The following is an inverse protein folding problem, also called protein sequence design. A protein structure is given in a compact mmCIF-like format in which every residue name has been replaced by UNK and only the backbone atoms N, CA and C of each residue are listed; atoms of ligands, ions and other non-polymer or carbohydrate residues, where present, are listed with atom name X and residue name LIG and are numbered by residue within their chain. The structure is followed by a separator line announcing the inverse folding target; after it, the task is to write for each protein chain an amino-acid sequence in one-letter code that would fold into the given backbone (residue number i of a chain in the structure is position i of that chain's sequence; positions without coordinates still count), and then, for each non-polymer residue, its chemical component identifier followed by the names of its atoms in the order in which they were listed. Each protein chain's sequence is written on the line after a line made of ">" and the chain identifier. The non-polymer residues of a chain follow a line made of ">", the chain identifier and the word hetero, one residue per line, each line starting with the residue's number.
data_IF_002939357414
#
_entry.id   IF_002939357414
#
_cell.length_a   1.000
_cell.length_b   1.000
_cell.length_c   1.000
_cell.angle_alpha   90.00
_cell.angle_beta   90.00
_cell.angle_gamma   90.00
#
_symmetry.space_group_name_H-M   'P 1'
#
loop_
_entity.id
_entity.type
_entity.pdbx_description
1 polymer ?
#
# COMPACT_ATOMS: atom_id res chain seq x y z
N UNK A 1 -8.53 8.97 -17.02
CA UNK A 1 -6.60 8.98 -16.78
C UNK A 1 -6.15 8.12 -15.88
N UNK A 2 -4.82 8.36 -15.96
CA UNK A 2 -3.73 7.62 -14.54
C UNK A 2 -3.94 8.41 -13.46
N UNK A 3 -4.48 7.77 -12.67
CA UNK A 3 -4.84 8.61 -10.82
C UNK A 3 -6.13 9.01 -11.08
N UNK A 4 -6.89 9.07 -11.93
CA UNK A 4 -8.30 9.80 -12.03
C UNK A 4 -9.43 9.20 -10.73
N UNK A 5 -9.06 7.69 -10.68
CA UNK A 5 -9.63 7.27 -9.35
C UNK A 5 -8.88 7.09 -8.53
N UNK A 6 -7.18 7.17 -8.87
CA UNK A 6 -6.58 6.80 -7.54
C UNK A 6 -5.50 7.46 -7.39
N UNK A 7 -5.29 8.56 -6.54
CA UNK A 7 -6.26 8.89 -6.04
C UNK A 7 -6.77 10.14 -6.04
N UNK A 8 -6.33 10.76 -7.43
CA UNK A 8 -6.01 12.51 -7.64
C UNK A 8 -7.51 13.07 -7.61
N UNK A 9 -8.32 12.20 -8.06
CA UNK A 9 -9.59 12.60 -8.76
C UNK A 9 -10.14 13.41 -6.75
N UNK A 10 -10.05 12.33 -5.60
CA UNK A 10 -10.52 12.78 -4.44
C UNK A 10 -9.44 13.89 -3.95
N UNK A 11 -8.52 14.28 -4.02
CA UNK A 11 -7.50 15.19 -4.00
C UNK A 11 -8.19 16.65 -4.46
N UNK A 12 -8.45 16.15 -5.65
CA UNK A 12 -9.11 17.62 -6.32
C UNK A 12 -10.64 17.79 -5.61
N UNK A 13 -11.29 16.57 -5.25
CA UNK A 13 -12.34 17.29 -5.11
C UNK A 13 -12.09 17.61 -3.75
N UNK A 14 -11.53 16.94 -2.50
CA UNK A 14 -11.33 17.64 -1.38
C UNK A 14 -10.80 19.72 -1.36
N UNK A 15 -10.02 19.77 -2.18
CA UNK A 15 -9.25 20.62 -2.84
C UNK A 15 -9.80 21.94 -3.20
N UNK A 16 -11.01 21.37 -3.66
CA UNK A 16 -12.35 22.34 -4.50
C UNK A 16 -13.15 22.80 -3.52
N UNK A 17 -13.18 21.75 -2.51
CA UNK A 17 -13.71 21.95 -0.87
C UNK A 17 -13.41 23.18 0.09
N UNK A 18 -12.38 23.48 -0.40
CA UNK A 18 -11.28 24.37 0.55
C UNK A 18 -12.42 25.68 0.93
N UNK A 19 -12.93 26.74 -0.18
CA UNK A 19 -13.86 27.45 0.21
C UNK A 19 -14.66 27.43 0.82
N UNK A 20 -15.15 26.58 0.83
CA UNK A 20 -16.53 25.79 1.64
C UNK A 20 -16.45 25.58 3.30
N UNK A 21 -15.26 24.99 3.28
CA UNK A 21 -15.04 24.50 4.69
C UNK A 21 -14.59 25.47 5.43
N UNK A 22 -13.74 27.09 4.53
CA UNK A 22 -13.51 28.32 5.54
C UNK A 22 -14.77 28.90 5.67
N UNK A 23 -15.48 28.94 4.58
CA UNK A 23 -16.31 29.97 4.92
C UNK A 23 -17.78 28.91 5.95
N UNK A 24 -17.58 28.26 6.85
CA UNK A 24 -18.78 27.20 7.00
C UNK A 24 -18.15 27.33 8.92
N UNK A 25 -19.26 27.58 9.54
CA UNK A 25 -18.73 27.78 11.00
C UNK A 25 -18.26 26.47 11.46
N UNK A 26 -17.39 25.79 11.17
CA UNK A 26 -16.92 24.37 11.71
C UNK A 26 -16.16 24.38 13.65
N UNK A 27 -16.84 23.31 14.04
CA UNK A 27 -16.88 23.32 15.33
C UNK A 27 -15.26 22.66 15.68
N UNK A 28 -14.93 22.42 14.44
CA UNK A 28 -13.61 21.56 14.67
C UNK A 28 -12.41 21.45 13.01
N UNK A 29 -11.25 21.84 13.59
CA UNK A 29 -10.66 22.00 12.11
C UNK A 29 -10.47 21.06 10.94
N UNK A 30 -10.31 21.30 9.89
CA UNK A 30 -10.07 20.01 8.61
C UNK A 30 -8.80 20.44 8.41
N UNK A 31 -8.06 19.40 8.58
CA UNK A 31 -6.86 18.97 8.06
C UNK A 31 -6.27 18.37 6.90
N UNK A 32 -5.81 18.76 6.36
CA UNK A 32 -5.43 18.33 4.59
C UNK A 32 -3.86 17.48 4.85
N UNK A 33 -4.37 16.37 4.51
CA UNK A 33 -2.52 15.50 4.39
C UNK A 33 -2.52 15.02 3.32
N UNK A 34 -1.66 14.79 2.57
CA UNK A 34 -0.70 14.98 1.37
C UNK A 34 0.24 13.76 1.62
N UNK A 35 0.21 12.80 0.82
CA UNK A 35 1.66 12.03 0.69
C UNK A 35 2.33 11.75 -0.36
N UNK A 36 3.02 11.25 -0.53
CA UNK A 36 3.68 10.35 -1.90
C UNK A 36 4.10 9.12 -1.65
N UNK A 37 4.38 8.33 -2.80
CA UNK A 37 4.93 6.86 -3.15
C UNK A 37 4.48 5.92 -2.31
N UNK A 38 3.06 5.95 -2.28
CA UNK A 38 1.93 5.11 -1.52
C UNK A 38 2.41 3.71 -2.43
N UNK A 39 2.44 3.84 -3.99
CA UNK A 39 2.30 2.51 -4.56
C UNK A 39 3.54 1.64 -4.67
N UNK A 40 4.49 2.60 -4.30
CA UNK A 40 5.67 1.30 -4.88
C UNK A 40 6.45 1.16 -3.00
N UNK A 41 5.92 2.00 -1.94
CA UNK A 41 6.50 1.22 -0.80
C UNK A 41 5.88 2.46 0.67
N UNK A 42 4.79 2.90 0.22
CA UNK A 42 4.49 3.67 1.55
C UNK A 42 5.41 4.75 2.20
N UNK A 43 6.65 5.33 1.77
CA UNK A 43 7.37 6.30 2.10
C UNK A 43 7.11 7.01 2.64
N UNK A 44 6.30 8.20 1.78
CA UNK A 44 6.19 9.41 2.34
C UNK A 44 4.88 9.23 3.54
N UNK A 45 4.28 8.29 4.03
CA UNK A 45 3.88 8.60 5.01
C UNK A 45 4.33 8.14 6.12
N UNK A 46 5.59 8.01 6.47
CA UNK A 46 6.43 7.50 7.49
C UNK A 46 6.45 8.95 8.07
N UNK A 47 7.29 9.93 7.23
CA UNK A 47 8.21 10.98 7.55
C UNK A 47 6.53 12.10 7.97
N UNK A 48 5.53 11.91 7.38
CA UNK A 48 4.06 12.71 7.47
C UNK A 48 3.64 12.11 8.92
N UNK A 49 3.49 10.83 9.53
CA UNK A 49 3.42 10.35 10.64
C UNK A 49 4.34 10.74 11.81
N UNK A 50 5.82 10.94 11.66
CA UNK A 50 7.00 11.61 12.82
C UNK A 50 6.25 13.11 12.49
N UNK A 51 6.11 13.83 12.24
CA UNK A 51 5.92 15.40 12.34
C UNK A 51 4.32 15.39 12.63
N UNK A 52 2.89 14.83 12.06
CA UNK A 52 1.68 15.15 12.72
C UNK A 52 1.47 15.68 13.72
N UNK A 53 1.99 14.71 14.69
CA UNK A 53 1.57 15.10 16.43
C UNK A 53 2.23 15.72 16.93
N UNK A 54 3.16 16.28 16.09
CA UNK A 54 4.17 18.08 16.56
C UNK A 54 3.27 19.31 16.14
N UNK A 55 2.60 18.89 15.19
CA UNK A 55 2.21 19.92 14.18
C UNK A 55 0.66 20.23 14.39
N UNK A 56 -0.05 18.72 14.92
CA UNK A 56 -1.70 19.25 15.06
C UNK A 56 -2.23 18.57 16.10
N UNK A 57 -3.46 18.46 17.08
CA UNK A 57 -3.86 17.76 17.63
C UNK A 57 -4.51 16.35 16.97
N UNK A 58 -4.36 15.54 17.86
CA UNK A 58 -4.93 14.32 17.59
C UNK A 58 -6.12 14.10 16.83
N UNK A 59 -6.08 13.93 15.45
CA UNK A 59 -7.46 13.78 14.80
C UNK A 59 -8.68 12.93 15.29
N UNK A 60 -10.09 13.13 15.39
CA UNK A 60 -10.53 12.40 15.74
C UNK A 60 -11.40 11.68 15.21
N UNK A 61 -11.19 11.90 13.52
CA UNK A 61 -11.40 11.04 12.18
C UNK A 61 -10.09 11.30 11.26
N UNK A 62 -9.71 10.04 10.44
CA UNK A 62 -8.83 10.50 9.46
C UNK A 62 -10.16 9.86 8.36
N UNK A 63 -10.02 10.51 6.94
CA UNK A 63 -10.79 10.18 5.59
C UNK A 63 -9.82 9.66 4.78
N UNK A 64 -9.90 8.86 4.34
CA UNK A 64 -8.64 8.33 3.21
C UNK A 64 -9.57 8.61 1.73
N UNK A 65 -9.38 8.91 1.21
CA UNK A 65 -9.69 9.19 -0.36
C UNK A 65 -9.50 8.07 -1.26
N UNK A 66 -9.57 7.16 -0.61
CA UNK A 66 -9.56 5.65 -1.84
C UNK A 66 -10.21 5.31 -2.58
N UNK A 67 -10.76 4.68 -3.70
CA UNK A 67 -11.67 4.27 -4.66
C UNK A 67 -12.31 3.49 -4.18
N UNK A 68 -13.56 3.59 -2.86
CA UNK A 68 -14.13 2.49 -2.15
C UNK A 68 -15.75 2.89 -2.69
N UNK A 69 -15.90 2.94 -4.31
CA UNK A 69 -17.61 3.58 -4.69
C UNK A 69 -17.92 4.26 -3.99
N UNK A 70 -17.45 5.20 -3.17
CA UNK A 70 -18.52 5.85 -1.98
C UNK A 70 -18.75 5.02 -1.13
N UNK A 71 -18.38 3.62 -0.53
CA UNK A 71 -18.96 3.02 0.49
C UNK A 71 -17.60 3.11 1.76
N UNK A 72 -18.51 3.43 2.90
CA UNK A 72 -17.38 3.40 4.11
C UNK A 72 -16.44 1.93 4.37
N UNK A 73 -14.76 2.27 4.17
CA UNK A 73 -14.06 0.92 4.63
C UNK A 73 -13.18 1.52 5.83
N UNK A 74 -13.37 0.45 7.12
CA UNK A 74 -13.16 0.74 8.42
C UNK A 74 -11.96 0.10 8.10
N UNK A 75 -11.38 -0.92 7.59
CA UNK A 75 -9.82 -1.44 7.78
C UNK A 75 -9.74 -2.27 6.35
N UNK A 76 -8.03 -2.77 6.51
CA UNK A 76 -7.93 -3.21 4.92
C UNK A 76 -6.83 -4.83 6.08
N UNK A 77 -6.90 -5.75 4.86
CA UNK A 77 -5.71 -6.74 5.61
C UNK A 77 -4.28 -6.04 6.15
N UNK A 78 -3.90 -6.28 6.57
CA UNK A 78 -2.25 -6.57 6.61
C UNK A 78 -1.70 -7.34 5.49
N UNK A 79 -0.59 -6.19 4.95
CA UNK A 79 0.36 -6.58 3.81
C UNK A 79 1.91 -7.23 4.38
N UNK A 80 1.95 -8.46 3.83
CA UNK A 80 3.29 -9.31 4.20
C UNK A 80 3.75 -9.35 3.16
N UNK A 81 5.18 -8.77 2.81
CA UNK A 81 5.99 -9.65 1.37
C UNK A 81 7.09 -10.42 1.75
N UNK A 82 7.61 -11.17 1.35
CA UNK A 82 8.66 -11.84 1.35
C UNK A 82 9.67 -12.01 0.10
N UNK A 83 10.73 -11.87 0.38
CA UNK A 83 11.96 -12.25 -0.69
C UNK A 83 12.37 -14.08 -0.21
N UNK A 84 11.94 -14.88 -1.02
CA UNK A 84 12.33 -16.45 -1.08
C UNK A 84 13.58 -16.30 -2.25
N UNK A 85 14.69 -17.07 -1.62
CA UNK A 85 16.06 -17.54 -2.89
C UNK A 85 16.20 -18.83 -2.52
N UNK A 86 15.90 -19.57 -3.94
CA UNK A 86 15.90 -21.44 -3.41
C UNK A 86 17.27 -21.54 -4.09
N UNK A 87 18.52 -22.08 -3.57
CA UNK A 87 19.59 -21.98 -3.50
C UNK A 87 19.63 -24.10 -3.99
N UNK A 88 20.35 -23.57 -5.47
CA UNK A 88 20.62 -25.35 -5.80
C UNK A 88 21.77 -25.78 -6.30
N UNK A 89 22.36 -26.53 -6.93
CA UNK A 89 23.72 -26.94 -6.83
C UNK A 89 24.02 -27.34 -8.58
N UNK A 90 25.22 -26.25 -8.79
CA UNK A 90 25.44 -26.10 -10.26
C UNK A 90 25.87 -27.09 -10.35
N UNK A 91 25.58 -28.15 -11.81
CA UNK A 91 26.29 -28.82 -12.67
C UNK A 91 25.69 -28.56 -14.26
N UNK A 92 26.92 -29.22 -15.05
CA UNK A 92 26.44 -29.54 -16.57
C UNK A 92 24.93 -29.79 -16.74
N UNK A 93 24.47 -29.36 -17.45
CA UNK A 93 22.94 -29.97 -17.82
C UNK A 93 22.63 -31.54 -17.80
N UNK A 94 23.97 -32.05 -18.74
CA UNK A 94 24.19 -33.41 -18.61
C UNK A 94 23.87 -34.24 -17.38
N UNK A 95 24.67 -33.85 -16.69
CA UNK A 95 24.75 -34.34 -15.35
C UNK A 95 23.98 -34.10 -14.35
N UNK A 96 22.50 -33.86 -14.51
CA UNK A 96 21.45 -33.56 -14.13
C UNK A 96 21.12 -34.22 -12.40
N UNK A 97 21.53 -35.60 -12.63
CA UNK A 97 21.66 -36.41 -11.30
C UNK A 97 23.00 -35.65 -10.21
N UNK A 98 23.78 -35.27 -10.55
CA UNK A 98 24.77 -34.60 -9.82
C UNK A 98 24.61 -33.64 -9.42
N UNK A 99 23.62 -32.38 -10.01
CA UNK A 99 23.41 -31.26 -8.81
C UNK A 99 22.05 -31.33 -8.77
N UNK A 100 22.11 -29.52 -7.90
CA UNK A 100 20.01 -29.86 -7.62
C UNK A 100 19.48 -28.56 -8.61
N UNK A 101 18.81 -28.75 -9.24
CA UNK A 101 18.12 -27.88 -10.22
C UNK A 101 17.39 -27.06 -9.06
N UNK A 102 17.63 -25.39 -8.71
CA UNK A 102 17.06 -24.64 -8.19
C UNK A 102 15.59 -24.48 -8.40
N UNK A 103 15.35 -23.94 -9.87
CA UNK A 103 13.97 -23.95 -10.26
C UNK A 103 12.41 -25.29 -9.92
N UNK A 104 13.30 -26.59 -10.24
CA UNK A 104 12.54 -27.56 -9.45
C UNK A 104 11.96 -27.54 -8.40
N UNK A 105 13.01 -27.15 -7.67
CA UNK A 105 12.42 -27.25 -6.09
C UNK A 105 11.65 -25.80 -5.73
N UNK A 106 11.98 -25.19 -6.60
CA UNK A 106 10.82 -23.96 -6.71
C UNK A 106 9.76 -23.83 -6.81
N UNK A 107 9.24 -24.73 -8.05
CA UNK A 107 8.51 -25.16 -8.64
C UNK A 107 7.16 -26.03 -7.65
N UNK A 108 8.06 -26.84 -6.98
CA UNK A 108 7.22 -27.68 -5.91
C UNK A 108 6.81 -26.60 -4.67
N UNK A 109 7.57 -25.53 -3.76
CA UNK A 109 7.48 -24.43 -2.87
C UNK A 109 5.93 -23.73 -3.87
N UNK A 110 6.34 -23.15 -4.97
CA UNK A 110 5.32 -22.50 -5.07
C UNK A 110 4.12 -23.26 -5.40
N UNK A 111 3.79 -24.33 -5.55
CA UNK A 111 2.89 -25.45 -5.70
C UNK A 111 1.80 -25.90 -4.08
N UNK A 112 3.00 -26.10 -3.34
CA UNK A 112 2.84 -25.51 -1.75
C UNK A 112 1.71 -25.03 -1.69
N UNK A 113 2.55 -23.74 -1.62
CA UNK A 113 2.09 -22.07 -1.05
C UNK A 113 0.99 -21.91 -1.83
N UNK A 114 0.36 -22.25 -3.25
CA UNK A 114 -0.69 -22.56 -3.84
C UNK A 114 -1.97 -23.18 -2.65
N UNK A 115 -1.67 -24.35 -2.38
CA UNK A 115 -2.74 -24.78 -1.95
C UNK A 115 -2.97 -24.58 -0.27
N UNK A 116 -2.08 -23.87 0.50
CA UNK A 116 -2.29 -23.31 1.71
C UNK A 116 -2.79 -22.02 1.17
N UNK A 117 -2.68 -21.05 0.10
CA UNK A 117 -3.42 -19.97 -0.15
C UNK A 117 -5.20 -20.22 -0.52
N UNK A 118 -5.91 -21.70 -0.41
CA UNK A 118 -6.82 -21.87 -1.11
C UNK A 118 -8.07 -21.96 0.43
#
# INVERSE_FOLDING_TARGET
>A
GRGTADMKGYLASVLAAVPMFLASPLKRPVHLAFSYDEEVGCLGVRGLLEVLPQRIPAPALCLIGEPTELKPVLGHKGKLAMRCHVRGAACHSAYAPYGVNAIEQAARLIGRLGDIGT
#
